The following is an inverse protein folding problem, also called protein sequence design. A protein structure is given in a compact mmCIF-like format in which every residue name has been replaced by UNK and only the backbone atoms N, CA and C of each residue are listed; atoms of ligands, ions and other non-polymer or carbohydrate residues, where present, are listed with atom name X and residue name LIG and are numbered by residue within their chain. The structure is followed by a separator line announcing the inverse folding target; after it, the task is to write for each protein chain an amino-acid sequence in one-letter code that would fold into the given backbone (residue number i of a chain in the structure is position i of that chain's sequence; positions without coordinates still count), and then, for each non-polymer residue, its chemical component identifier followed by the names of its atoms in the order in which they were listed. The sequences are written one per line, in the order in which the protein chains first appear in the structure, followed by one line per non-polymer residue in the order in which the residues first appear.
data_IF_023191805803
#
_entry.id   IF_023191805803
#
_cell.length_a   1.000
_cell.length_b   1.000
_cell.length_c   1.000
_cell.angle_alpha   90.00
_cell.angle_beta   90.00
_cell.angle_gamma   90.00
#
_symmetry.space_group_name_H-M   'P 1'
#
loop_
_entity.id
_entity.type
_entity.pdbx_description
1 polymer ?
#
# COMPACT_ATOMS: atom_id res chain seq x y z
N UNK A 1 -4.71 -16.40 -14.96
CA UNK A 1 -3.98 -16.64 -13.40
C UNK A 1 -2.56 -16.05 -13.67
N UNK A 2 -1.55 -17.06 -14.66
CA UNK A 2 -0.60 -17.29 -14.36
C UNK A 2 0.38 -15.75 -15.29
N UNK A 3 -0.57 -15.06 -16.24
CA UNK A 3 0.19 -14.00 -17.01
C UNK A 3 -0.27 -12.49 -15.74
N UNK A 4 -1.22 -13.09 -15.14
CA UNK A 4 -1.60 -11.67 -14.10
C UNK A 4 -0.70 -11.77 -12.98
N UNK A 5 -0.39 -12.56 -12.43
CA UNK A 5 0.65 -12.84 -11.45
C UNK A 5 2.15 -12.27 -11.94
N UNK A 6 2.39 -13.02 -13.09
CA UNK A 6 3.82 -12.14 -13.73
C UNK A 6 3.58 -10.84 -14.15
N UNK A 7 2.17 -9.99 -14.59
CA UNK A 7 2.49 -8.74 -14.19
C UNK A 7 2.15 -8.07 -13.20
N UNK A 8 1.21 -8.46 -11.97
CA UNK A 8 1.71 -7.88 -10.86
C UNK A 8 3.22 -8.07 -10.08
N UNK A 9 3.87 -9.29 -10.09
CA UNK A 9 5.21 -9.46 -9.92
C UNK A 9 6.42 -8.37 -10.47
N UNK A 10 6.18 -7.67 -11.79
CA UNK A 10 6.65 -7.17 -12.99
C UNK A 10 6.61 -5.58 -12.00
N UNK A 11 4.93 -5.51 -11.88
CA UNK A 11 4.81 -4.38 -11.57
C UNK A 11 5.98 -3.62 -10.28
N UNK A 12 5.80 -4.79 -9.58
CA UNK A 12 6.19 -4.85 -7.93
C UNK A 12 7.87 -4.76 -7.87
N UNK A 13 8.36 -5.67 -9.09
CA UNK A 13 9.49 -5.10 -9.15
C UNK A 13 10.15 -3.61 -9.75
N UNK A 14 9.38 -2.97 -10.52
CA UNK A 14 9.72 -2.06 -11.16
C UNK A 14 9.62 -0.77 -10.25
N UNK A 15 8.54 -0.94 -9.28
CA UNK A 15 8.23 -0.48 -8.20
C UNK A 15 9.34 -0.39 -7.38
N UNK A 16 10.22 -1.50 -6.84
CA UNK A 16 11.36 -1.36 -6.24
C UNK A 16 12.60 -0.94 -6.80
N UNK A 17 12.32 -1.16 -8.05
CA UNK A 17 13.60 -0.44 -8.46
C UNK A 17 13.59 1.23 -8.98
N UNK A 18 12.50 2.06 -8.52
CA UNK A 18 12.14 3.12 -8.58
C UNK A 18 12.77 3.56 -7.05
N UNK A 19 12.83 2.51 -6.06
CA UNK A 19 12.83 3.23 -4.47
C UNK A 19 14.44 2.67 -4.77
N UNK A 20 15.26 1.96 -5.15
CA UNK A 20 16.58 2.07 -5.06
C UNK A 20 17.34 3.32 -5.42
N UNK A 21 16.85 4.01 -6.64
CA UNK A 21 16.61 5.23 -7.67
C UNK A 21 16.40 6.36 -6.56
N UNK A 22 15.37 6.70 -5.53
CA UNK A 22 15.27 7.71 -4.93
C UNK A 22 16.40 7.50 -3.52
N UNK A 23 16.10 6.36 -2.86
CA UNK A 23 17.40 6.11 -1.90
C UNK A 23 18.78 6.38 -2.89
N UNK A 24 18.97 5.89 -4.05
CA UNK A 24 20.50 6.95 -4.04
C UNK A 24 20.71 8.30 -4.64
N UNK A 25 18.97 8.97 -4.48
CA UNK A 25 19.49 10.21 -4.88
C UNK A 25 19.60 11.01 -3.24
N UNK A 26 19.00 10.29 -2.25
CA UNK A 26 18.70 10.60 -0.95
C UNK A 26 20.54 10.50 -0.33
N UNK A 27 21.52 9.46 -0.72
CA UNK A 27 22.01 9.03 -0.19
C UNK A 27 23.76 10.09 -1.32
N UNK A 28 22.94 10.16 -2.30
CA UNK A 28 24.12 11.03 -2.91
C UNK A 28 23.58 12.82 -2.22
N UNK A 29 22.76 13.00 -1.97
CA UNK A 29 22.69 14.46 -1.36
C UNK A 29 23.10 14.53 0.06
N UNK A 30 23.25 13.38 0.41
CA UNK A 30 24.31 13.03 2.08
C UNK A 30 25.71 13.33 1.95
N UNK A 31 26.30 12.38 0.85
CA UNK A 31 27.36 12.44 0.23
C UNK A 31 27.74 13.44 -0.79
N UNK A 32 26.85 14.83 -1.22
CA UNK A 32 27.57 15.64 -1.61
C UNK A 32 28.17 16.98 -0.61
N UNK A 33 27.88 16.59 0.73
CA UNK A 33 28.41 17.42 2.12
C UNK A 33 29.61 17.25 2.35
N UNK A 34 30.26 15.79 1.99
CA UNK A 34 31.95 16.06 1.92
C UNK A 34 32.45 15.97 0.72
N UNK A 35 31.68 16.91 0.05
CA UNK A 35 33.13 17.57 -1.64
C UNK A 35 32.58 18.64 -1.85
N UNK A 36 33.21 19.72 -0.75
CA UNK A 36 33.62 21.23 -0.80
C UNK A 36 34.19 22.03 -2.12
N UNK A 37 34.68 21.37 -2.61
CA UNK A 37 35.53 22.39 -3.43
C UNK A 37 35.27 22.02 -5.05
N UNK A 38 33.87 21.92 -5.48
CA UNK A 38 33.74 22.47 -6.51
C UNK A 38 32.55 23.90 -7.12
N UNK A 39 33.08 24.95 -7.27
CA UNK A 39 32.24 26.61 -7.25
C UNK A 39 30.77 26.25 -8.06
N UNK A 40 30.63 25.20 -8.41
CA UNK A 40 29.28 24.95 -9.17
C UNK A 40 28.14 24.42 -7.92
N UNK A 41 29.14 24.11 -6.63
CA UNK A 41 27.83 23.71 -5.75
C UNK A 41 27.37 24.73 -4.82
N UNK A 42 28.09 25.99 -4.55
CA UNK A 42 27.73 26.88 -3.76
C UNK A 42 26.35 27.69 -4.20
N UNK A 43 26.05 27.32 -5.79
CA UNK A 43 24.77 27.84 -6.53
C UNK A 43 23.74 27.25 -5.61
N UNK A 44 23.77 25.89 -5.44
CA UNK A 44 22.99 24.82 -5.45
C UNK A 44 22.25 25.28 -4.10
N UNK A 45 22.75 25.33 -2.92
CA UNK A 45 22.15 25.85 -1.42
C UNK A 45 21.71 27.03 -1.15
N UNK A 46 21.35 27.84 -1.99
CA UNK A 46 20.56 29.46 -1.51
C UNK A 46 19.40 28.93 -2.56
N UNK A 47 18.46 28.59 -1.76
CA UNK A 47 16.80 28.80 -2.16
C UNK A 47 16.45 27.49 -2.53
N UNK A 48 15.04 27.23 -2.22
CA UNK A 48 13.92 25.97 -2.41
C UNK A 48 13.94 26.16 -4.33
N UNK A 49 14.06 26.71 -4.46
CA UNK A 49 14.07 27.27 -6.29
C UNK A 49 14.87 26.37 -6.74
N UNK A 50 16.49 26.33 -6.65
CA UNK A 50 17.22 25.39 -7.00
C UNK A 50 17.36 23.92 -7.11
N UNK A 51 16.32 23.60 -6.00
CA UNK A 51 16.12 22.14 -5.66
C UNK A 51 15.67 21.38 -7.30
N UNK A 52 14.83 22.27 -7.88
CA UNK A 52 13.35 22.19 -8.31
C UNK A 52 13.91 22.23 -9.98
N UNK A 53 15.16 23.26 -10.56
CA UNK A 53 15.39 23.14 -11.68
C UNK A 53 16.47 22.11 -11.53
N UNK A 54 17.14 21.55 -10.55
CA UNK A 54 18.16 20.15 -10.73
C UNK A 54 17.24 19.04 -10.92
N UNK A 55 16.33 19.17 -10.40
CA UNK A 55 15.05 18.04 -10.68
C UNK A 55 15.26 17.79 -11.72
N UNK A 56 14.34 19.10 -11.91
CA UNK A 56 13.88 19.03 -13.91
C UNK A 56 15.40 18.69 -14.87
N UNK A 57 15.51 19.74 -14.49
CA UNK A 57 17.15 19.03 -15.25
C UNK A 57 17.65 17.21 -15.20
N UNK A 58 17.77 17.38 -13.68
CA UNK A 58 18.04 15.41 -13.41
C UNK A 58 17.20 14.83 -14.42
N UNK A 59 15.47 14.74 -14.48
CA UNK A 59 14.75 14.01 -14.96
C UNK A 59 14.66 13.98 -16.66
N UNK A 60 14.94 15.27 -17.20
CA UNK A 60 14.75 15.61 -18.88
C UNK A 60 16.43 14.97 -19.40
N UNK A 61 17.41 14.78 -18.38
CA UNK A 61 18.83 14.15 -18.93
C UNK A 61 18.43 13.07 -19.18
N UNK A 62 18.00 12.34 -17.99
CA UNK A 62 17.92 10.70 -17.88
C UNK A 62 17.19 10.29 -18.85
N UNK A 63 18.00 9.94 -20.50
CA UNK A 63 17.63 9.61 -21.18
C UNK A 63 17.79 7.94 -20.66
N UNK A 64 16.98 6.95 -20.09
CA UNK A 64 16.82 5.94 -20.23
C UNK A 64 16.37 4.99 -21.50
N UNK A 65 17.38 5.11 -22.21
CA UNK A 65 16.83 4.04 -23.53
C UNK A 65 16.22 2.94 -23.25
N UNK A 66 15.66 2.38 -22.95
CA UNK A 66 14.46 1.78 -22.45
C UNK A 66 13.22 1.89 -21.78
N UNK A 67 12.73 3.06 -21.08
CA UNK A 67 11.67 3.17 -20.75
C UNK A 67 11.05 4.67 -21.35
N UNK A 68 9.63 3.82 -21.49
CA UNK A 68 8.73 4.72 -22.45
C UNK A 68 8.25 6.07 -20.80
N UNK A 69 8.17 6.93 -21.54
CA UNK A 69 8.08 8.39 -20.99
C UNK A 69 6.84 8.44 -20.52
N UNK A 70 6.00 7.92 -19.13
CA UNK A 70 5.11 7.85 -18.75
C UNK A 70 4.14 9.20 -18.24
N UNK A 71 5.24 10.26 -17.88
CA UNK A 71 4.30 11.58 -17.45
C UNK A 71 5.10 12.58 -18.75
N UNK A 72 3.95 13.35 -19.26
CA UNK A 72 4.49 15.02 -20.54
C UNK A 72 4.91 16.02 -19.43
N UNK A 73 6.01 16.34 -20.08
CA UNK A 73 6.53 17.51 -19.28
C UNK A 73 5.29 18.68 -18.95
N UNK A 74 4.80 18.82 -19.15
CA UNK A 74 3.38 20.01 -18.45
C UNK A 74 2.81 19.48 -17.52
N UNK A 75 2.55 17.92 -16.96
CA UNK A 75 2.45 17.52 -15.63
C UNK A 75 3.68 17.35 -14.73
N UNK A 76 5.00 17.33 -15.02
CA UNK A 76 6.16 17.40 -13.94
C UNK A 76 5.81 18.27 -12.76
N UNK A 77 5.76 19.66 -13.21
CA UNK A 77 5.28 20.62 -11.99
C UNK A 77 4.33 20.03 -10.79
N UNK A 78 3.11 19.68 -11.19
CA UNK A 78 1.79 18.83 -10.55
C UNK A 78 2.77 17.47 -9.56
N UNK A 79 3.78 16.90 -10.45
CA UNK A 79 4.27 15.82 -9.75
C UNK A 79 5.15 16.31 -8.35
N UNK A 80 5.73 17.67 -8.96
CA UNK A 80 7.27 18.08 -7.76
C UNK A 80 6.16 18.72 -7.07
N UNK A 81 5.06 19.30 -6.76
CA UNK A 81 4.21 19.91 -6.00
C UNK A 81 3.20 19.09 -5.11
N UNK A 82 3.01 17.95 -5.40
CA UNK A 82 2.00 17.11 -5.09
C UNK A 82 2.30 17.43 -3.10
N UNK A 83 0.66 17.84 -3.10
CA UNK A 83 0.93 16.80 -1.08
C UNK A 83 -0.52 16.24 -1.24
N UNK A 84 -0.18 15.05 -0.38
CA UNK A 84 -1.36 14.58 -0.19
C UNK A 84 -2.40 14.92 1.14
N UNK A 85 -3.76 14.94 0.00
CA UNK A 85 -4.95 15.74 1.13
C UNK A 85 -5.69 14.49 1.39
N UNK A 86 -5.95 14.60 2.68
CA UNK A 86 -7.00 13.13 2.73
C UNK A 86 -7.01 13.16 4.18
N UNK A 87 -8.30 12.16 5.57
CA UNK A 87 -8.14 11.77 6.45
C UNK A 87 -9.12 10.89 6.45
N UNK A 88 -9.08 9.58 7.83
CA UNK A 88 -9.87 9.13 8.12
C UNK A 88 -10.63 9.28 9.36
N UNK A 89 -11.97 9.53 9.35
CA UNK A 89 -12.89 10.01 10.45
C UNK A 89 -13.62 8.82 11.29
N UNK A 90 -13.59 7.63 10.71
CA UNK A 90 -13.55 6.20 11.57
C UNK A 90 -13.48 6.08 13.23
N UNK A 91 -14.40 5.51 13.35
CA UNK A 91 -14.04 5.58 14.77
C UNK A 91 -12.99 4.79 15.66
N UNK A 92 -13.02 3.18 14.92
CA UNK A 92 -11.99 2.71 15.44
C UNK A 92 -10.70 3.06 14.60
N UNK A 93 -9.84 3.99 13.38
CA UNK A 93 -9.07 4.50 12.98
C UNK A 93 -8.81 5.72 14.40
N UNK A 94 -9.65 6.50 14.90
CA UNK A 94 -9.54 7.46 15.78
C UNK A 94 -9.12 7.21 17.27
N UNK A 95 -9.56 6.36 17.71
CA UNK A 95 -9.76 5.70 19.01
C UNK A 95 -8.65 4.58 19.01
N UNK A 96 -8.62 3.89 18.14
CA UNK A 96 -7.46 2.36 18.29
C UNK A 96 -6.40 2.29 17.36
N UNK A 97 -6.25 2.52 16.47
CA UNK A 97 -6.05 2.51 14.93
C UNK A 97 -4.42 3.50 15.14
N UNK A 98 -4.66 4.46 14.94
CA UNK A 98 -4.18 6.07 14.99
C UNK A 98 -3.46 6.19 15.66
N UNK A 99 -3.48 5.78 17.27
CA UNK A 99 -2.84 6.12 18.24
C UNK A 99 -1.78 4.79 18.15
N UNK A 100 -1.81 3.63 17.66
CA UNK A 100 -1.09 2.70 18.03
C UNK A 100 -0.05 2.79 16.41
N UNK A 101 -0.41 3.51 15.59
CA UNK A 101 0.56 3.53 14.58
C UNK A 101 1.35 4.80 14.35
N UNK A 102 0.71 5.83 15.40
CA UNK A 102 1.60 6.67 15.85
C UNK A 102 2.43 6.53 16.89
N UNK A 103 2.13 5.77 17.91
CA UNK A 103 3.27 5.02 18.80
C UNK A 103 4.23 3.74 17.79
N UNK A 104 4.20 2.80 16.93
CA UNK A 104 4.47 2.08 16.23
C UNK A 104 5.47 3.16 15.59
N UNK A 105 5.08 4.07 14.28
CA UNK A 105 5.94 4.78 13.97
C UNK A 105 7.37 5.68 14.28
N UNK A 106 7.40 6.18 15.86
CA UNK A 106 8.55 6.03 16.27
C UNK A 106 9.67 5.30 16.84
N UNK A 107 8.80 4.24 16.39
CA UNK A 107 10.56 2.77 16.59
C UNK A 107 10.79 2.40 15.19
N UNK A 108 10.13 3.04 14.37
CA UNK A 108 10.59 2.55 12.84
C UNK A 108 12.05 3.45 12.27
N UNK A 109 12.86 2.81 12.56
CA UNK A 109 14.26 3.74 12.13
C UNK A 109 14.01 4.56 10.66
N UNK A 110 14.73 5.57 10.43
CA UNK A 110 14.72 6.88 9.47
C UNK A 110 15.01 6.39 7.84
N UNK A 111 15.68 5.26 8.13
CA UNK A 111 16.40 4.79 6.46
C UNK A 111 15.23 3.85 6.15
N UNK A 112 14.15 3.35 6.97
CA UNK A 112 13.14 2.51 6.24
C UNK A 112 12.34 3.10 5.49
N UNK A 113 12.39 2.82 4.08
CA UNK A 113 11.13 3.82 3.33
C UNK A 113 10.28 3.68 3.09
N UNK A 114 9.03 4.03 3.02
CA UNK A 114 7.46 3.87 2.81
C UNK A 114 6.74 2.61 2.45
N UNK A 115 7.23 2.91 0.98
CA UNK A 115 6.84 2.03 0.25
C UNK A 115 7.81 0.30 0.73
N UNK A 116 8.30 0.19 1.61
CA UNK A 116 8.67 -0.97 2.05
C UNK A 116 7.69 -1.31 3.10
N UNK A 117 7.16 -0.55 3.88
CA UNK A 117 6.29 -0.68 4.89
C UNK A 117 5.28 -1.46 4.05
N UNK A 118 4.53 -0.77 3.20
CA UNK A 118 3.58 -1.03 2.51
C UNK A 118 3.60 -2.39 1.87
N UNK A 119 4.89 -2.79 1.11
CA UNK A 119 5.17 -4.11 0.23
C UNK A 119 5.41 -5.13 1.29
N UNK A 120 5.59 -5.11 2.87
CA UNK A 120 5.87 -5.91 3.94
C UNK A 120 4.48 -6.07 4.54
N UNK A 121 3.16 -5.06 4.13
CA UNK A 121 1.99 -5.34 4.63
C UNK A 121 0.82 -6.65 3.44
N UNK A 122 1.84 -5.58 2.39
CA UNK A 122 1.15 -6.51 1.21
C UNK A 122 1.49 -8.28 1.32
N UNK A 123 2.92 -8.64 1.75
CA UNK A 123 3.65 -9.59 1.51
C UNK A 123 2.48 -10.66 3.08
N UNK A 124 2.10 -10.09 3.87
CA UNK A 124 0.82 -10.82 5.18
C UNK A 124 -0.43 -11.36 3.93
N UNK A 125 -0.82 -10.55 3.69
CA UNK A 125 -1.74 -10.98 2.77
C UNK A 125 -1.60 -11.91 1.57
N UNK A 126 -0.79 -11.52 0.80
CA UNK A 126 -0.34 -12.74 0.06
C UNK A 126 0.11 -14.26 0.48
N UNK A 127 0.37 -14.25 1.70
CA UNK A 127 0.95 -14.74 2.96
C UNK A 127 -0.52 -16.08 2.81
N UNK A 128 -1.16 -15.31 3.24
CA UNK A 128 -2.86 -15.99 3.99
C UNK A 128 -3.15 -16.36 2.32
N UNK A 129 -3.21 -15.75 1.39
CA UNK A 129 -3.59 -16.74 0.31
C UNK A 129 -2.91 -17.75 0.07
N UNK A 130 -2.09 -17.78 0.20
CA UNK A 130 -1.00 -18.95 -0.64
C UNK A 130 -1.26 -19.97 0.84
N UNK A 131 -1.26 -19.76 1.85
CA UNK A 131 -1.53 -20.54 3.42
C UNK A 131 -2.76 -21.15 2.71
N UNK A 132 -3.92 -20.31 2.72
CA UNK A 132 -5.08 -20.81 2.74
C UNK A 132 -5.43 -21.87 1.38
N UNK A 133 -5.17 -21.35 0.13
CA UNK A 133 -4.97 -22.27 -0.57
C UNK A 133 -4.50 -23.65 -0.37
N UNK A 134 -3.67 -23.47 0.09
CA UNK A 134 -2.57 -25.18 0.50
C UNK A 134 -3.59 -25.77 1.48
N UNK A 135 -4.08 -25.10 1.96
CA UNK A 135 -5.82 -26.00 2.76
C UNK A 135 -6.61 -26.36 2.25
N UNK A 136 -7.46 -25.86 1.29
CA UNK A 136 -8.53 -25.76 0.11
C UNK A 136 -8.26 -26.57 -0.80
N UNK A 137 -7.09 -26.40 -1.31
CA UNK A 137 -6.39 -27.06 -2.59
C UNK A 137 -7.14 -26.13 -3.71
N UNK A 138 -7.18 -26.08 -4.68
CA UNK A 138 -7.93 -25.77 -6.09
C UNK A 138 -9.63 -25.84 -6.60
N UNK A 139 -9.89 -26.59 -5.55
CA UNK A 139 -11.18 -27.40 -5.71
C UNK A 139 -12.16 -27.06 -4.51
N UNK A 140 -11.76 -26.26 -3.39
CA UNK A 140 -12.68 -26.00 -2.62
C UNK A 140 -13.19 -27.32 -1.52
N UNK A 141 -13.65 -27.51 -0.49
CA UNK A 141 -14.12 -28.10 0.58
C UNK A 141 -13.59 -28.58 1.61
N UNK A 142 -11.66 -28.60 1.68
CA UNK A 142 -11.52 -28.88 2.93
C UNK A 142 -11.75 -28.30 4.32
N UNK A 143 -11.21 -28.88 4.51
CA UNK A 143 -11.45 -28.39 6.43
C UNK A 143 -10.03 -27.42 6.40
N UNK A 144 -10.42 -26.01 6.52
CA UNK A 144 -9.26 -25.20 7.10
C UNK A 144 -8.85 -25.40 8.48
N UNK A 145 -7.61 -25.36 8.86
CA UNK A 145 -7.38 -25.78 10.68
C UNK A 145 -7.76 -24.34 11.15
N UNK A 146 -8.16 -24.41 12.56
CA UNK A 146 -8.76 -23.36 13.16
C UNK A 146 -7.72 -22.41 13.58
N UNK A 147 -6.29 -22.92 13.64
CA UNK A 147 -5.06 -22.19 13.67
C UNK A 147 -4.47 -21.11 12.66
N UNK A 148 -5.29 -21.68 11.03
CA UNK A 148 -5.10 -20.99 10.07
C UNK A 148 -6.11 -19.96 9.89
N UNK A 149 -7.43 -20.15 10.35
CA UNK A 149 -7.80 -18.73 10.48
C UNK A 149 -7.43 -17.83 11.25
N UNK A 150 -6.93 -18.07 12.23
CA UNK A 150 -6.51 -17.34 13.96
C UNK A 150 -5.13 -16.66 13.01
N UNK A 151 -4.30 -16.96 12.40
CA UNK A 151 -2.78 -16.71 12.12
C UNK A 151 -3.61 -15.67 10.94
N UNK A 152 -4.50 -16.24 9.88
CA UNK A 152 -5.04 -14.96 8.41
C UNK A 152 -5.73 -13.92 9.08
N UNK A 153 -6.77 -13.70 10.34
CA UNK A 153 -6.82 -12.50 11.44
C UNK A 153 -6.02 -11.90 11.40
N UNK A 154 -4.49 -12.38 12.31
CA UNK A 154 -3.44 -11.97 12.70
C UNK A 154 -2.72 -10.97 11.50
N UNK A 155 -2.21 -11.65 10.64
CA UNK A 155 -1.67 -11.36 9.32
C UNK A 155 -2.55 -10.01 8.52
N UNK A 156 -3.73 -10.03 8.56
CA UNK A 156 -4.56 -9.07 8.09
C UNK A 156 -4.86 -7.84 9.08
N UNK A 157 -4.44 -7.91 10.03
CA UNK A 157 -4.74 -6.85 11.08
C UNK A 157 -3.37 -6.37 11.03
N UNK A 158 -2.10 -6.62 10.80
CA UNK A 158 -1.11 -6.16 10.56
C UNK A 158 -1.34 -5.82 8.96
N UNK A 159 -1.47 -5.93 8.34
CA UNK A 159 -1.30 -5.33 6.71
C UNK A 159 -2.21 -4.52 7.25
N UNK A 160 -3.12 -4.17 7.80
CA UNK A 160 -3.78 -2.71 7.95
C UNK A 160 -2.98 -1.51 8.98
N UNK A 161 -2.18 -2.29 9.97
CA UNK A 161 -1.43 -1.39 10.68
C UNK A 161 -0.09 -1.24 9.92
N UNK A 162 0.24 -1.64 9.06
CA UNK A 162 1.21 -1.01 8.25
C UNK A 162 0.97 -0.06 7.13
N UNK A 163 0.26 -0.79 6.76
CA UNK A 163 -0.91 0.15 5.37
C UNK A 163 -0.83 1.75 5.99
N UNK A 164 -1.65 1.88 7.05
CA UNK A 164 -1.61 3.09 8.22
C UNK A 164 -0.39 3.47 8.53
N UNK A 165 0.42 3.14 8.72
CA UNK A 165 1.96 3.74 9.02
C UNK A 165 2.73 3.99 8.05
N UNK A 166 2.46 3.49 6.54
CA UNK A 166 3.39 3.80 5.55
C UNK A 166 3.71 4.96 5.26
N UNK A 167 2.32 5.97 4.87
CA UNK A 167 1.72 7.15 5.39
C UNK A 167 2.30 8.03 6.37
N UNK A 168 2.06 7.57 7.51
CA UNK A 168 2.99 8.16 8.91
C UNK A 168 4.28 8.71 8.65
N UNK A 169 5.23 7.73 7.96
CA UNK A 169 6.45 7.06 7.77
C UNK A 169 6.62 8.15 6.89
N UNK A 170 5.75 8.47 5.51
CA UNK A 170 5.88 8.96 4.65
C UNK A 170 5.73 10.53 5.18
N UNK A 171 5.23 11.24 5.68
CA UNK A 171 5.07 12.44 6.15
C UNK A 171 6.23 12.24 7.22
N UNK A 172 6.71 11.61 7.98
CA UNK A 172 7.55 12.16 9.05
C UNK A 172 9.62 12.43 8.08
N UNK A 173 9.12 11.18 7.34
CA UNK A 173 10.89 11.03 5.94
C UNK A 173 10.31 12.64 5.04
N UNK A 174 9.22 13.24 4.88
CA UNK A 174 8.93 14.59 4.31
C UNK A 174 9.35 13.72 2.72
N UNK A 175 8.93 12.24 2.92
CA UNK A 175 9.05 11.27 1.22
C UNK A 175 7.57 11.18 1.10
N UNK A 176 6.94 11.96 0.66
CA UNK A 176 5.27 11.61 0.18
C UNK A 176 5.39 11.98 -1.37
N UNK A 177 4.86 11.08 -2.05
CA UNK A 177 4.88 11.25 -3.29
C UNK A 177 3.55 11.11 -4.02
N UNK A 178 3.45 11.15 -5.41
CA UNK A 178 2.45 10.35 -6.48
C UNK A 178 2.65 8.87 -6.32
N UNK A 179 3.52 8.88 -6.81
CA UNK A 179 4.15 7.33 -7.14
C UNK A 179 4.34 6.32 -5.90
N UNK A 180 4.23 7.02 -4.21
CA UNK A 180 4.08 6.39 -3.12
C UNK A 180 2.26 5.89 -3.12
N UNK A 181 1.53 7.16 -3.41
CA UNK A 181 0.32 6.78 -3.70
C UNK A 181 -0.26 6.14 -4.22
N UNK A 182 -0.11 5.67 -5.77
CA UNK A 182 -0.31 4.99 -6.91
C UNK A 182 0.09 3.53 -6.51
N UNK A 183 1.30 3.09 -5.24
CA UNK A 183 1.87 2.30 -5.38
C UNK A 183 0.95 1.32 -4.26
N UNK A 184 0.44 2.30 -2.83
CA UNK A 184 -0.05 2.05 -1.75
C UNK A 184 -1.84 1.68 -2.16
N UNK A 185 -2.00 2.67 -3.25
CA UNK A 185 -3.93 2.17 -3.64
C UNK A 185 -3.38 0.67 -4.51
N UNK A 186 -2.66 0.63 -5.13
CA UNK A 186 -2.49 -0.54 -6.05
C UNK A 186 -2.17 -1.80 -5.24
N UNK A 187 -1.96 -1.80 -4.55
CA UNK A 187 -1.60 -2.87 -3.09
C UNK A 187 -2.91 -3.19 -2.54
N UNK A 188 -3.63 -2.02 -2.31
CA UNK A 188 -4.38 -2.45 -1.92
C UNK A 188 -6.16 -3.14 -2.88
N UNK A 189 -5.84 -2.07 -3.83
CA UNK A 189 -6.39 -2.97 -5.14
C UNK A 189 -6.27 -4.84 -5.57
N UNK A 190 -5.24 -5.08 -5.07
CA UNK A 190 -4.69 -6.23 -4.98
C UNK A 190 -5.24 -7.15 -3.93
N UNK A 191 -5.03 -6.44 -2.36
CA UNK A 191 -5.66 -7.10 -1.16
C UNK A 191 -7.26 -7.16 -1.47
N UNK A 192 -7.95 -6.17 -1.53
CA UNK A 192 -9.40 -6.58 -1.86
C UNK A 192 -9.72 -7.97 -2.67
N UNK A 193 -8.83 -8.35 -3.16
CA UNK A 193 -9.40 -9.71 -4.24
C UNK A 193 -8.61 -10.66 -3.22
N UNK A 194 -7.19 -10.50 -2.89
CA UNK A 194 -6.92 -11.55 -1.60
C UNK A 194 -7.40 -12.11 -0.42
N UNK A 195 -8.14 -10.65 -0.04
CA UNK A 195 -8.74 -11.02 1.19
C UNK A 195 -9.98 -11.43 0.97
N UNK A 196 -10.94 -10.96 0.08
CA UNK A 196 -12.13 -11.95 -0.54
C UNK A 196 -11.92 -13.27 -0.53
N UNK A 197 -10.77 -13.89 -1.69
CA UNK A 197 -10.44 -15.52 -1.74
C UNK A 197 -10.26 -16.07 -0.06
N UNK A 198 -9.34 -15.83 0.57
CA UNK A 198 -9.43 -16.06 1.72
C UNK A 198 -10.80 -16.44 2.90
N UNK A 199 -10.94 -15.03 3.04
CA UNK A 199 -12.26 -14.86 3.72
C UNK A 199 -13.59 -16.05 3.11
N UNK A 200 -13.86 -15.85 1.67
CA UNK A 200 -14.65 -16.73 1.18
C UNK A 200 -14.25 -18.41 1.33
N UNK A 201 -13.17 -18.73 1.36
CA UNK A 201 -12.14 -20.19 1.55
C UNK A 201 -12.76 -20.10 3.28
N UNK A 202 -12.29 -19.45 3.74
CA UNK A 202 -12.44 -19.43 5.73
C UNK A 202 -13.89 -19.74 5.71
N UNK A 203 -15.47 -19.05 5.39
CA UNK A 203 -16.83 -18.92 4.96
C UNK A 203 -17.13 -20.37 4.16
N UNK A 204 -15.76 -21.25 4.00
CA UNK A 204 -16.85 -22.42 3.66
C UNK A 204 -17.48 -22.03 2.13
N UNK A 205 -17.25 -20.82 1.20
CA UNK A 205 -17.89 -20.45 -0.18
C UNK A 205 -17.94 -21.61 -0.89
N UNK A 206 -18.66 -22.10 -1.50
CA UNK A 206 -18.95 -23.36 -2.48
C UNK A 206 -18.35 -23.19 -4.35
N UNK A 207 -19.07 -21.96 -4.29
CA UNK A 207 -19.06 -21.17 -5.80
C UNK A 207 -18.88 -19.71 -5.86
N UNK A 208 -18.37 -19.72 -7.19
CA UNK A 208 -18.13 -18.45 -7.69
C UNK A 208 -19.10 -17.28 -7.22
N UNK A 209 -20.71 -17.59 -7.42
CA UNK A 209 -21.53 -16.41 -6.79
C UNK A 209 -21.25 -15.81 -5.66
N UNK A 210 -20.78 -16.37 -4.55
CA UNK A 210 -20.41 -16.50 -2.95
C UNK A 210 -19.49 -15.75 -3.13
N UNK A 211 -18.26 -16.01 -3.78
CA UNK A 211 -16.92 -15.48 -3.86
C UNK A 211 -17.41 -13.45 -4.37
N UNK A 212 -18.21 -13.61 -5.90
CA UNK A 212 -18.36 -12.62 -6.64
C UNK A 212 -19.49 -11.84 -5.44
N UNK A 213 -20.64 -12.48 -4.46
CA UNK A 213 -20.83 -11.44 -3.96
C UNK A 213 -20.31 -10.67 -3.01
N UNK A 214 -18.82 -11.25 -2.40
CA UNK A 214 -18.04 -10.70 -1.33
C UNK A 214 -17.29 -9.42 -1.94
N UNK A 215 -16.43 -10.10 -3.33
CA UNK A 215 -15.80 -9.17 -4.06
C UNK A 215 -16.55 -7.62 -4.64
N UNK A 216 -17.51 -8.13 -4.91
CA UNK A 216 -18.40 -7.13 -5.67
C UNK A 216 -18.36 -5.50 -5.10
N UNK A 217 -19.42 -6.12 -3.07
CA UNK A 217 -18.93 -4.28 -2.34
C UNK A 217 -17.87 -4.26 -2.47
N UNK A 218 -16.98 -5.00 -1.90
CA UNK A 218 -15.19 -4.39 -1.33
C UNK A 218 -14.52 -3.87 -2.89
N UNK A 219 -14.74 -4.28 -3.78
CA UNK A 219 -13.68 -3.55 -4.65
C UNK A 219 -14.97 -2.69 -5.64
N UNK A 220 -16.16 -2.56 -5.22
CA UNK A 220 -16.64 -0.95 -5.59
C UNK A 220 -16.62 0.24 -4.75
N UNK A 221 -16.63 -0.47 -3.38
CA UNK A 221 -16.67 0.68 -2.24
C UNK A 221 -15.12 1.60 -2.62
N UNK A 222 -14.16 0.60 -2.73
CA UNK A 222 -12.73 0.93 -3.42
C UNK A 222 -12.79 1.88 -4.75
N UNK A 223 -12.91 1.41 -5.35
CA UNK A 223 -13.44 2.17 -6.86
C UNK A 223 -13.90 3.72 -6.46
N UNK A 224 -14.87 3.58 -5.71
CA UNK A 224 -15.84 4.44 -5.56
C UNK A 224 -14.87 5.46 -4.83
N UNK A 225 -14.62 5.19 -3.83
CA UNK A 225 -13.47 5.98 -2.95
C UNK A 225 -12.25 6.79 -3.65
N UNK A 226 -11.59 5.97 -4.86
CA UNK A 226 -10.71 6.46 -5.37
C UNK A 226 -11.23 7.08 -6.39
N UNK A 227 -12.19 7.10 -6.82
CA UNK A 227 -13.13 7.85 -7.86
C UNK A 227 -13.55 9.55 -7.52
N UNK A 228 -13.93 9.30 -5.92
CA UNK A 228 -14.53 10.32 -5.32
C UNK A 228 -13.33 11.41 -5.28
N UNK A 229 -11.55 10.66 -4.71
CA UNK A 229 -10.43 11.64 -4.56
C UNK A 229 -10.03 11.87 -6.05
N UNK A 230 -10.25 11.46 -6.72
CA UNK A 230 -9.74 12.04 -8.18
C UNK A 230 -10.73 13.32 -8.37
N UNK A 231 -11.65 12.97 -8.15
CA UNK A 231 -12.66 14.71 -8.45
C UNK A 231 -12.35 15.66 -7.35
N UNK A 232 -12.71 15.80 -6.09
CA UNK A 232 -12.73 16.41 -4.74
C UNK A 232 -10.96 16.69 -4.46
N UNK A 233 -10.32 15.84 -5.23
CA UNK A 233 -8.45 16.42 -4.75
C UNK A 233 -8.29 15.85 -3.33
N UNK A 234 -8.82 15.37 -2.38
CA UNK A 234 -8.74 14.78 -0.94
C UNK A 234 -9.84 13.27 -1.01
N UNK A 235 -9.16 12.44 -0.38
CA UNK A 235 -9.53 11.50 0.28
C UNK A 235 -10.28 11.25 1.76
N UNK A 236 -11.75 11.55 2.08
CA UNK A 236 -11.75 11.81 3.33
C UNK A 236 -12.90 10.41 3.41
N UNK A 237 -12.42 9.66 4.23
CA UNK A 237 -13.68 8.39 4.83
C UNK A 237 -14.36 8.36 5.95
N UNK A 238 -15.59 8.22 5.80
CA UNK A 238 -16.40 8.39 6.91
C UNK A 238 -16.08 8.10 8.43
N UNK A 239 -16.87 7.47 9.07
CA UNK A 239 -17.06 7.52 10.79
C UNK A 239 -17.47 6.42 10.52
N UNK A 240 -18.19 5.33 9.19
CA UNK A 240 -18.07 4.07 9.36
C UNK A 240 -18.16 3.91 7.93
N UNK A 241 -16.65 3.39 7.93
CA UNK A 241 -16.25 2.99 6.46
C UNK A 241 -15.69 1.30 6.62
N UNK A 242 -15.63 0.88 5.27
CA UNK A 242 -14.92 -0.53 4.92
C UNK A 242 -13.91 -0.51 5.25
N UNK A 243 -12.88 0.62 5.59
CA UNK A 243 -10.96 0.13 5.55
C UNK A 243 -11.23 0.27 7.04
N UNK A 244 -11.44 0.58 7.97
CA UNK A 244 -11.27 0.51 9.28
C UNK A 244 -12.19 -0.58 10.10
N UNK A 245 -13.62 -0.37 10.13
CA UNK A 245 -14.65 -1.05 10.39
C UNK A 245 -14.78 -2.18 9.45
N UNK A 246 -14.74 -2.29 8.17
CA UNK A 246 -14.52 -3.36 7.37
C UNK A 246 -13.96 -4.21 7.94
N UNK A 247 -12.19 -4.25 7.94
CA UNK A 247 -11.36 -5.20 8.41
C UNK A 247 -11.94 -5.88 9.60
N UNK A 248 -12.25 -5.05 10.80
CA UNK A 248 -12.84 -5.54 12.05
C UNK A 248 -13.57 -6.60 11.76
N UNK A 249 -14.74 -6.21 10.78
CA UNK A 249 -15.56 -7.54 10.53
C UNK A 249 -15.08 -8.83 10.06
N UNK A 250 -14.19 -8.26 8.67
CA UNK A 250 -13.46 -9.52 8.44
C UNK A 250 -12.75 -10.42 9.27
N UNK A 251 -12.25 -9.47 10.53
CA UNK A 251 -10.99 -10.32 11.63
C UNK A 251 -11.83 -11.02 12.39
N UNK A 252 -13.41 -10.47 12.67
CA UNK A 252 -14.36 -11.23 13.40
C UNK A 252 -14.71 -12.66 12.98
N UNK A 253 -14.81 -12.66 11.70
CA UNK A 253 -15.29 -13.69 10.68
C UNK A 253 -14.19 -14.80 10.65
N UNK A 254 -12.86 -13.96 10.43
CA UNK A 254 -12.08 -15.39 10.77
C UNK A 254 -11.88 -16.25 11.90
N UNK A 255 -12.18 -15.25 13.38
CA UNK A 255 -12.38 -15.43 14.67
C UNK A 255 -13.25 -16.58 14.81
N UNK A 256 -14.27 -16.50 14.69
CA UNK A 256 -15.74 -17.00 14.29
C UNK A 256 -15.56 -18.52 13.99
N UNK A 257 -14.98 -18.40 12.75
CA UNK A 257 -14.41 -19.56 12.21
C UNK A 257 -13.87 -20.28 12.55
N UNK A 258 -12.75 -20.08 12.93
CA UNK A 258 -11.49 -20.34 14.24
C UNK A 258 -12.02 -21.58 15.33
N UNK A 259 -13.62 -20.84 15.91
CA UNK A 259 -13.98 -21.17 16.89
C UNK A 259 -15.26 -22.45 16.67
N UNK A 260 -15.92 -22.24 15.54
CA UNK A 260 -16.95 -22.48 15.22
C UNK A 260 -16.96 -23.72 13.95
N UNK A 261 -15.81 -23.47 12.89
CA UNK A 261 -15.57 -23.99 12.10
C UNK A 261 -16.79 -24.01 10.85
N UNK A 262 -16.31 -25.17 10.32
CA UNK A 262 -17.90 -25.24 8.99
C UNK A 262 -19.28 -24.37 9.28
N UNK A 263 -19.69 -25.27 10.68
CA UNK A 263 -20.90 -25.32 10.96
C UNK A 263 -21.45 -24.36 11.67
N UNK A 264 -21.17 -22.97 11.38
CA UNK A 264 -21.42 -21.82 11.80
C UNK A 264 -22.15 -20.87 10.09
N UNK A 265 -21.63 -21.26 9.04
CA UNK A 265 -22.04 -20.98 8.29
C UNK A 265 -22.35 -21.82 6.60
#
# INVERSE_FOLDING_TARGET
MKNFIINIILSLIFCIDLEKLHFNISLQTLKVKEFSNYKIYNVLIDNSKNNYEFLKLKLSNFKMSFCFRYIDDQYIDNVINYKYSGGDKSILYRFVINPFCNWFVQYLPNWLAPNVITVSGFFFNLFNLILTSFYTGMKGGDIIPPWVCIVCAISYTTYIIFDYTDGKQARRLKASSPLGLLFDHGTDACTTFYVTVVTGSIMYCSNMYQYLLLYFPLSCTFFINTWEEYYVGELVLPEINGVAEGTLLIDIIHIISAIYGRDFF
#
